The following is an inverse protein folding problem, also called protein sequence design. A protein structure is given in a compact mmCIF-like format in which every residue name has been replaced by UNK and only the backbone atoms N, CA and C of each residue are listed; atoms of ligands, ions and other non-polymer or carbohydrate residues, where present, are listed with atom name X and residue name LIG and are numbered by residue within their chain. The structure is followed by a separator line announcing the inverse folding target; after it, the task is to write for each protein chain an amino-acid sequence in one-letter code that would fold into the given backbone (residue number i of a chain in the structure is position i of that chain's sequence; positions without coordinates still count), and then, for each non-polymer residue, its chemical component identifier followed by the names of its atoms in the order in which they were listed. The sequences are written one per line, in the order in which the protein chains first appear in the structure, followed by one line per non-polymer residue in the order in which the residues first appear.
data_IF_903160011326
#
_entry.id   IF_903160011326
#
_cell.length_a   1.000
_cell.length_b   1.000
_cell.length_c   1.000
_cell.angle_alpha   90.00
_cell.angle_beta   90.00
_cell.angle_gamma   90.00
#
_symmetry.space_group_name_H-M   'P 1'
#
loop_
_entity.id
_entity.type
_entity.pdbx_description
1 polymer ?
#
# COMPACT_ATOMS: atom_id res chain seq x y z
N UNK A 1 73.11 -31.19 25.94
CA UNK A 1 72.78 -29.73 25.51
C UNK A 1 71.97 -29.86 24.15
N UNK A 2 71.01 -29.67 24.09
CA UNK A 2 70.12 -29.37 22.96
C UNK A 2 68.82 -28.26 23.19
N UNK A 3 68.91 -27.31 22.04
CA UNK A 3 68.50 -25.88 21.68
C UNK A 3 67.09 -26.30 21.13
N UNK A 4 66.18 -25.64 22.02
CA UNK A 4 65.10 -25.77 21.72
C UNK A 4 64.48 -24.07 20.75
N UNK A 5 63.72 -24.22 19.73
CA UNK A 5 63.40 -23.38 18.60
C UNK A 5 62.35 -22.31 19.58
N UNK A 6 62.68 -21.13 18.92
CA UNK A 6 61.79 -19.90 19.51
C UNK A 6 60.15 -19.64 18.43
N UNK A 7 59.58 -19.50 19.11
CA UNK A 7 58.16 -19.01 18.33
C UNK A 7 58.18 -17.85 18.12
N UNK A 8 58.19 -17.27 16.98
CA UNK A 8 57.48 -15.53 17.08
C UNK A 8 56.27 -15.73 16.61
N UNK A 9 55.21 -15.47 17.31
CA UNK A 9 53.83 -14.81 16.84
C UNK A 9 54.16 -13.50 16.25
N UNK A 10 53.47 -13.89 15.14
CA UNK A 10 52.94 -13.25 13.80
C UNK A 10 51.72 -12.76 14.54
N UNK A 11 51.79 -11.13 14.93
CA UNK A 11 50.03 -10.47 15.22
C UNK A 11 50.20 -10.03 13.65
N UNK A 12 49.12 -10.64 13.00
CA UNK A 12 48.53 -9.90 12.09
C UNK A 12 47.47 -9.17 12.27
N UNK A 13 46.92 -7.61 11.51
CA UNK A 13 46.79 -6.61 12.23
C UNK A 13 45.15 -6.54 11.86
N UNK A 14 44.85 -6.87 13.33
CA UNK A 14 43.10 -5.88 13.77
C UNK A 14 42.24 -4.76 12.90
N UNK A 15 43.41 -4.00 12.84
CA UNK A 15 43.14 -2.77 11.52
C UNK A 15 42.98 -2.88 10.46
N UNK A 16 42.75 -3.92 9.74
CA UNK A 16 42.63 -4.63 8.22
C UNK A 16 40.73 -4.83 8.26
N UNK A 17 40.45 -5.75 9.30
CA UNK A 17 39.35 -6.18 9.42
C UNK A 17 38.22 -4.67 9.36
N UNK A 18 38.58 -4.07 10.42
CA UNK A 18 37.93 -2.35 10.95
C UNK A 18 38.02 -2.05 9.47
N UNK A 19 39.03 -1.69 8.33
CA UNK A 19 38.63 -0.87 7.18
C UNK A 19 37.76 -1.74 6.36
N UNK A 20 37.99 -3.17 6.56
CA UNK A 20 36.94 -3.54 5.79
C UNK A 20 35.50 -3.95 5.67
N UNK A 21 35.27 -3.96 6.74
CA UNK A 21 33.82 -3.67 7.53
C UNK A 21 33.19 -2.81 7.29
N UNK A 22 33.93 -1.63 7.64
CA UNK A 22 33.80 -0.04 7.26
C UNK A 22 33.28 0.49 5.95
N UNK A 23 34.36 -0.38 5.27
CA UNK A 23 34.05 0.10 3.48
C UNK A 23 32.77 -0.92 2.98
N UNK A 24 32.76 -2.22 3.68
CA UNK A 24 31.28 -2.58 3.07
C UNK A 24 29.82 -2.10 3.55
N UNK A 25 30.05 -1.46 4.83
CA UNK A 25 28.91 -0.67 5.29
C UNK A 25 28.86 0.70 4.46
N UNK A 26 29.97 1.27 4.72
CA UNK A 26 29.79 2.79 3.48
C UNK A 26 29.37 2.27 2.43
N UNK A 27 29.34 0.82 1.54
CA UNK A 27 28.69 0.91 0.63
C UNK A 27 27.71 0.17 0.14
N UNK A 28 27.29 -0.33 1.39
CA UNK A 28 25.67 -0.86 1.57
C UNK A 28 24.86 0.48 2.22
N UNK A 29 25.26 1.61 2.36
CA UNK A 29 24.39 2.60 3.24
C UNK A 29 24.70 3.69 1.43
N UNK A 30 26.06 3.69 1.13
CA UNK A 30 26.09 4.90 -0.02
C UNK A 30 25.46 4.10 -1.09
N UNK A 31 25.48 3.14 -1.47
CA UNK A 31 24.52 2.72 -2.72
C UNK A 31 22.95 2.49 -2.53
N UNK A 32 22.52 2.88 -1.17
CA UNK A 32 21.23 2.32 -0.86
C UNK A 32 20.40 3.99 -1.69
N UNK A 33 21.22 4.85 -1.97
CA UNK A 33 20.88 5.99 -2.28
C UNK A 33 20.65 6.68 -3.92
N UNK A 34 20.93 5.87 -4.68
CA UNK A 34 21.15 6.16 -5.74
C UNK A 34 20.51 5.28 -7.10
N UNK A 35 19.89 4.09 -6.57
CA UNK A 35 19.35 3.18 -7.63
C UNK A 35 17.66 3.34 -7.88
N UNK A 36 17.62 4.68 -8.40
CA UNK A 36 16.38 5.37 -9.20
C UNK A 36 16.98 4.39 -10.61
N UNK A 37 15.70 3.37 -11.12
CA UNK A 37 15.65 2.66 -12.07
C UNK A 37 15.32 3.39 -13.01
N UNK A 38 15.51 3.44 -13.89
CA UNK A 38 15.65 3.98 -15.36
C UNK A 38 14.15 3.56 -15.70
N UNK A 39 13.24 3.87 -15.30
CA UNK A 39 11.59 4.33 -15.69
C UNK A 39 11.67 5.59 -16.15
N UNK A 40 11.73 5.53 -17.22
CA UNK A 40 11.18 7.01 -18.00
C UNK A 40 9.64 7.76 -17.32
N UNK A 41 9.77 7.39 -16.52
CA UNK A 41 8.84 8.04 -15.71
C UNK A 41 8.99 10.03 -15.90
N UNK A 42 7.63 10.46 -16.23
CA UNK A 42 7.87 11.89 -16.59
C UNK A 42 8.45 12.48 -15.74
N UNK A 43 10.05 13.40 -16.82
CA UNK A 43 11.13 13.83 -15.42
C UNK A 43 9.41 15.31 -15.10
N UNK A 44 10.04 15.56 -13.82
CA UNK A 44 9.12 17.29 -13.65
C UNK A 44 9.20 17.64 -14.41
N UNK A 45 10.05 18.04 -15.34
CA UNK A 45 10.18 18.89 -16.68
C UNK A 45 9.41 18.65 -17.98
N UNK A 46 9.18 16.98 -17.71
CA UNK A 46 8.19 17.17 -19.12
C UNK A 46 6.82 17.16 -18.15
N UNK A 47 6.36 17.24 -17.50
CA UNK A 47 5.18 17.44 -16.56
C UNK A 47 4.86 19.10 -16.69
N UNK A 48 6.32 19.47 -16.49
CA UNK A 48 6.19 21.07 -16.48
C UNK A 48 6.21 22.00 -17.64
N UNK A 49 6.94 21.15 -18.94
CA UNK A 49 6.63 21.74 -20.44
C UNK A 49 5.35 21.33 -20.70
N UNK A 50 4.51 20.24 -20.66
CA UNK A 50 3.08 19.86 -21.12
C UNK A 50 1.67 20.93 -19.90
N UNK A 51 2.20 21.26 -18.67
CA UNK A 51 1.63 22.52 -18.30
C UNK A 51 1.79 24.05 -18.56
N UNK A 52 3.26 24.12 -19.04
CA UNK A 52 3.52 25.60 -19.88
C UNK A 52 3.43 25.56 -21.13
N UNK A 53 2.75 24.24 -21.91
CA UNK A 53 1.90 24.33 -23.35
C UNK A 53 0.66 25.20 -22.83
N UNK A 54 0.89 26.88 -23.44
CA UNK A 54 -0.20 27.59 -22.77
C UNK A 54 -1.38 27.03 -23.88
N UNK A 55 -2.23 26.56 -23.17
CA UNK A 55 -3.65 26.47 -23.91
C UNK A 55 -4.47 27.77 -23.93
N UNK A 56 -3.56 28.29 -25.26
CA UNK A 56 -4.64 29.66 -25.32
C UNK A 56 -6.17 29.13 -25.85
N UNK A 57 -6.41 27.72 -25.84
CA UNK A 57 -7.75 27.31 -25.84
C UNK A 57 -8.18 27.31 -24.42
N UNK A 58 -7.91 27.45 -23.61
CA UNK A 58 -9.10 27.32 -22.09
C UNK A 58 -9.93 27.90 -21.95
N UNK A 59 -10.21 28.78 -23.17
CA UNK A 59 -11.66 30.04 -23.09
C UNK A 59 -12.51 28.41 -23.97
N UNK A 60 -11.99 27.68 -24.57
CA UNK A 60 -13.14 26.72 -25.79
C UNK A 60 -13.66 25.31 -24.60
N UNK A 61 -12.50 24.52 -23.65
CA UNK A 61 -13.04 23.86 -22.95
C UNK A 61 -14.38 24.18 -22.00
N UNK A 62 -14.40 25.70 -21.88
CA UNK A 62 -15.71 25.84 -21.31
C UNK A 62 -17.41 25.08 -21.93
N UNK A 63 -17.44 24.74 -23.44
CA UNK A 63 -18.26 24.72 -23.96
C UNK A 63 -18.29 22.94 -24.12
N UNK A 64 -17.16 22.32 -24.15
CA UNK A 64 -17.17 21.03 -24.13
C UNK A 64 -18.27 20.32 -22.94
N UNK A 65 -18.78 19.60 -23.62
CA UNK A 65 -19.62 18.52 -22.99
C UNK A 65 -19.11 18.01 -21.67
N UNK A 66 -19.23 17.74 -20.20
CA UNK A 66 -18.06 16.89 -19.86
C UNK A 66 -18.53 15.58 -20.49
N UNK A 67 -17.53 14.69 -21.11
CA UNK A 67 -18.11 13.20 -21.54
C UNK A 67 -16.86 11.97 -20.67
N UNK A 68 -17.45 12.25 -19.19
CA UNK A 68 -17.19 11.39 -18.45
C UNK A 68 -18.04 10.32 -18.81
N UNK A 69 -16.84 9.20 -19.22
CA UNK A 69 -17.61 8.11 -19.45
C UNK A 69 -18.09 7.17 -18.37
N UNK A 70 -19.63 7.06 -18.70
CA UNK A 70 -20.34 6.72 -17.57
C UNK A 70 -20.30 5.05 -17.44
N UNK A 71 -19.66 4.36 -18.40
CA UNK A 71 -19.80 3.18 -18.69
C UNK A 71 -18.10 2.85 -18.69
N UNK A 72 -17.00 2.41 -17.76
CA UNK A 72 -15.89 2.18 -18.06
C UNK A 72 -15.75 0.56 -18.96
N UNK A 73 -14.78 0.68 -19.17
CA UNK A 73 -14.42 -0.23 -20.45
C UNK A 73 -14.47 -1.82 -19.64
N UNK A 74 -14.35 -2.78 -19.94
CA UNK A 74 -13.88 -3.67 -19.98
C UNK A 74 -12.23 -4.20 -20.44
N UNK A 75 -11.75 -4.78 -19.98
CA UNK A 75 -10.22 -5.32 -20.73
C UNK A 75 -10.48 -6.86 -21.18
N UNK A 76 -10.75 -7.22 -22.77
CA UNK A 76 -10.25 -8.71 -22.85
C UNK A 76 -8.75 -8.95 -22.81
N UNK A 77 -8.79 -10.28 -22.27
CA UNK A 77 -7.39 -10.84 -22.13
C UNK A 77 -6.79 -11.30 -23.05
N UNK A 78 -7.47 -11.51 -23.89
CA UNK A 78 -6.38 -11.17 -25.47
C UNK A 78 -6.20 -10.34 -25.77
N UNK A 79 -6.63 -8.91 -25.60
CA UNK A 79 -6.13 -7.74 -25.62
C UNK A 79 -5.42 -7.52 -24.72
N UNK A 80 -5.89 -7.54 -23.52
CA UNK A 80 -4.18 -7.20 -22.66
C UNK A 80 -3.03 -8.17 -23.24
N UNK A 81 -3.23 -8.95 -23.50
CA UNK A 81 -1.90 -9.80 -23.85
C UNK A 81 -1.23 -9.84 -25.29
N UNK A 82 -2.09 -9.30 -26.75
CA UNK A 82 -2.30 -8.91 -28.03
C UNK A 82 -2.60 -7.23 -27.98
N UNK A 83 -2.83 -6.31 -27.72
CA UNK A 83 -2.59 -4.87 -27.94
C UNK A 83 -1.96 -4.47 -27.28
N UNK A 84 -0.91 -5.04 -26.79
CA UNK A 84 0.55 -4.38 -25.45
C UNK A 84 -0.11 -2.77 -25.39
N UNK A 85 -1.73 -2.39 -24.92
CA UNK A 85 -2.27 -1.73 -24.56
C UNK A 85 -1.37 -1.10 -22.40
N UNK A 86 -1.88 -2.38 -21.71
CA UNK A 86 -1.34 -2.09 -20.84
C UNK A 86 0.27 -3.40 -20.46
N UNK A 87 0.87 -2.32 -19.26
CA UNK A 87 2.05 -3.31 -18.92
C UNK A 87 2.41 -4.10 -18.78
N UNK A 88 0.86 -4.39 -17.65
CA UNK A 88 1.27 -6.18 -16.89
C UNK A 88 0.06 -6.83 -17.41
N UNK A 89 0.54 -8.00 -17.71
CA UNK A 89 -0.19 -9.14 -18.41
C UNK A 89 -1.19 -9.90 -17.28
N UNK A 90 -1.38 -9.50 -16.00
CA UNK A 90 -1.77 -9.85 -14.18
C UNK A 90 -2.24 -7.96 -14.25
N UNK A 91 -3.28 -8.22 -13.82
CA UNK A 91 -3.91 -6.59 -13.19
C UNK A 91 -3.38 -6.51 -12.06
N UNK A 92 -2.50 -5.05 -11.79
CA UNK A 92 -1.49 -5.03 -10.58
C UNK A 92 -2.96 -4.89 -9.50
N UNK A 93 -2.39 -5.00 -8.19
CA UNK A 93 -3.11 -4.92 -6.98
C UNK A 93 -2.91 -3.56 -6.85
N UNK A 94 -4.51 -3.06 -6.21
CA UNK A 94 -4.44 -1.67 -5.50
C UNK A 94 -4.15 -1.71 -4.27
N UNK A 95 -2.98 -1.61 -3.31
CA UNK A 95 -2.31 -2.17 -1.97
C UNK A 95 -3.15 -0.67 -1.31
N UNK A 96 -3.86 -0.89 -0.42
CA UNK A 96 -3.65 0.25 1.08
C UNK A 96 -4.58 0.12 1.81
N UNK A 97 -4.34 0.90 3.49
CA UNK A 97 -4.46 0.09 4.46
C UNK A 97 -6.50 0.92 4.21
N UNK A 98 -7.05 0.43 5.32
CA UNK A 98 -8.91 0.88 5.40
C UNK A 98 -8.45 2.42 5.56
N UNK A 99 -9.42 2.76 4.65
CA UNK A 99 -9.50 4.44 4.99
C UNK A 99 -8.11 5.26 4.30
N UNK A 100 -7.62 5.04 3.23
CA UNK A 100 -6.60 5.16 2.68
C UNK A 100 -6.86 5.77 1.26
N UNK A 101 -8.40 6.05 1.17
CA UNK A 101 -8.86 5.99 -0.27
C UNK A 101 -9.25 4.92 -1.37
N UNK A 102 -8.23 3.96 -1.57
CA UNK A 102 -8.86 2.86 -2.43
C UNK A 102 -10.06 3.03 -3.05
N UNK A 103 -11.25 2.90 -2.49
CA UNK A 103 -12.72 3.19 -3.44
C UNK A 103 -12.32 4.46 -4.13
N UNK A 104 -11.63 5.21 -3.84
CA UNK A 104 -12.08 7.09 -4.58
C UNK A 104 -10.76 6.91 -5.72
N UNK A 105 -9.50 6.28 -5.41
CA UNK A 105 -8.57 5.92 -6.20
C UNK A 105 -9.04 5.09 -7.44
N UNK A 106 -9.65 3.69 -7.31
CA UNK A 106 -10.45 3.22 -8.06
C UNK A 106 -11.69 3.64 -8.73
N UNK A 107 -12.44 5.04 -8.66
CA UNK A 107 -13.64 5.95 -9.23
C UNK A 107 -12.79 6.80 -9.98
N UNK A 108 -11.31 7.05 -9.99
CA UNK A 108 -9.90 8.18 -10.53
C UNK A 108 -9.78 7.21 -11.85
N UNK A 109 -9.64 6.23 -11.52
CA UNK A 109 -8.92 4.85 -12.69
C UNK A 109 -10.55 4.86 -13.65
N UNK A 110 -11.60 4.62 -13.50
CA UNK A 110 -12.64 4.23 -14.17
C UNK A 110 -12.79 5.82 -14.88
N UNK A 111 -13.20 7.02 -14.34
CA UNK A 111 -13.33 8.01 -14.63
C UNK A 111 -12.53 8.53 -15.51
N UNK A 112 -11.28 8.56 -15.06
CA UNK A 112 -10.53 9.68 -16.10
C UNK A 112 -9.86 8.06 -16.98
N UNK A 113 -8.96 7.33 -16.98
CA UNK A 113 -8.46 6.22 -17.61
C UNK A 113 -9.56 5.40 -18.58
N UNK A 114 -10.78 5.47 -18.06
CA UNK A 114 -11.81 4.98 -18.45
C UNK A 114 -11.48 3.15 -18.95
N UNK A 115 -11.02 2.78 -17.58
CA UNK A 115 -11.42 1.36 -17.42
C UNK A 115 -11.58 0.57 -16.20
N UNK A 116 -12.50 -0.47 -16.24
CA UNK A 116 -12.88 -0.94 -14.79
C UNK A 116 -11.99 -1.59 -14.08
N UNK A 117 -12.23 -1.31 -12.59
CA UNK A 117 -11.64 -1.80 -11.89
C UNK A 117 -11.98 -2.81 -10.57
N UNK A 118 -11.77 -3.74 -10.32
CA UNK A 118 -11.92 -4.58 -9.71
C UNK A 118 -11.60 -4.82 -7.99
N UNK A 119 -12.78 -5.82 -7.14
CA UNK A 119 -12.27 -5.75 -5.77
C UNK A 119 -12.19 -6.99 -5.18
N UNK A 120 -11.89 -7.59 -4.29
CA UNK A 120 -11.75 -8.88 -3.30
C UNK A 120 -12.98 -8.68 -2.54
N UNK A 121 -13.72 -7.53 -2.19
CA UNK A 121 -14.80 -7.70 -1.52
C UNK A 121 -16.06 -7.54 -1.97
N UNK A 122 -17.14 -7.96 -1.61
CA UNK A 122 -18.41 -8.07 -1.61
C UNK A 122 -19.39 -6.76 -1.13
N UNK A 123 -19.17 -5.46 -1.62
CA UNK A 123 -19.76 -4.36 -1.37
C UNK A 123 -21.00 -4.58 -2.33
N UNK A 124 -22.15 -4.54 -2.06
CA UNK A 124 -23.33 -4.64 -2.62
C UNK A 124 -23.36 -3.04 -3.00
N UNK A 125 -23.31 -2.24 -1.63
CA UNK A 125 -23.71 -1.08 -2.25
C UNK A 125 -23.21 -0.19 -2.72
N UNK A 126 -21.71 -0.56 -3.15
CA UNK A 126 -20.54 -0.17 -4.07
C UNK A 126 -21.37 -0.57 -5.69
N UNK A 127 -21.59 -1.81 -5.19
CA UNK A 127 -21.44 -2.15 -6.83
C UNK A 127 -23.13 -1.99 -7.41
N UNK A 128 -24.00 -1.16 -6.51
CA UNK A 128 -25.15 -1.12 -6.92
C UNK A 128 -25.13 0.44 -7.41
N UNK A 129 -24.90 1.18 -6.33
CA UNK A 129 -24.70 2.87 -6.33
C UNK A 129 -23.76 3.53 -6.35
N UNK A 130 -22.79 2.95 -6.28
CA UNK A 130 -21.31 3.58 -6.98
C UNK A 130 -21.40 2.71 -8.34
N UNK A 131 -21.81 2.10 -8.85
CA UNK A 131 -21.54 1.74 -10.21
C UNK A 131 -20.04 0.80 -10.41
N UNK A 132 -19.84 0.23 -9.60
CA UNK A 132 -18.37 -0.44 -9.29
C UNK A 132 -18.77 -2.24 -9.76
N UNK A 133 -19.11 -2.08 -11.13
CA UNK A 133 -19.87 -3.46 -11.45
C UNK A 133 -19.26 -4.51 -11.45
N UNK A 134 -17.68 -4.89 -11.22
CA UNK A 134 -16.89 -6.08 -10.62
C UNK A 134 -16.28 -5.48 -9.34
N UNK A 135 -17.38 -5.17 -8.62
CA UNK A 135 -17.14 -5.38 -7.14
C UNK A 135 -16.77 -6.58 -6.70
N UNK A 136 -16.58 -7.70 -5.50
CA UNK A 136 -16.16 -8.90 -5.60
C UNK A 136 -15.41 -9.75 -6.73
N UNK A 137 -15.31 -9.07 -8.16
CA UNK A 137 -14.84 -9.44 -9.24
C UNK A 137 -13.12 -9.26 -8.92
N UNK A 138 -12.22 -10.59 -9.30
CA UNK A 138 -10.60 -9.83 -9.23
C UNK A 138 -10.60 -11.00 -10.52
N UNK A 139 -10.20 -10.02 -11.55
CA UNK A 139 -10.41 -11.06 -12.93
C UNK A 139 -9.48 -9.89 -14.16
N UNK A 140 -8.97 -10.84 -14.86
CA UNK A 140 -7.74 -10.53 -16.07
C UNK A 140 -8.54 -9.09 -17.13
N UNK A 141 -9.91 -9.25 -16.67
CA UNK A 141 -11.16 -8.27 -17.28
C UNK A 141 -10.31 -6.77 -16.53
N UNK A 142 -10.12 -6.32 -15.45
CA UNK A 142 -9.74 -5.03 -14.47
C UNK A 142 -8.61 -4.84 -14.89
N UNK A 143 -8.66 -3.07 -15.06
CA UNK A 143 -7.50 -2.43 -14.80
C UNK A 143 -6.53 -2.56 -13.42
N UNK A 144 -6.91 -2.73 -12.53
CA UNK A 144 -6.55 -3.24 -11.56
C UNK A 144 -7.32 -3.68 -10.50
N UNK A 145 -6.80 -4.38 -9.33
CA UNK A 145 -8.01 -4.73 -8.22
C UNK A 145 -7.58 -4.25 -6.61
N UNK A 146 -8.56 -3.83 -6.01
CA UNK A 146 -8.08 -3.37 -4.63
C UNK A 146 -8.11 -4.98 -3.65
N UNK A 147 -7.15 -4.47 -2.77
CA UNK A 147 -6.84 -5.31 -1.66
C UNK A 147 -6.59 -4.45 -0.61
N UNK A 148 -6.35 -5.15 0.79
CA UNK A 148 -6.25 -4.71 2.13
C UNK A 148 -5.07 -5.38 2.60
N UNK A 149 -4.11 -5.01 3.68
CA UNK A 149 -3.29 -6.11 4.59
C UNK A 149 -4.11 -7.56 4.64
N UNK A 150 -5.60 -7.14 5.44
CA UNK A 150 -5.60 -8.14 5.86
C UNK A 150 -6.10 -9.47 5.08
N UNK A 151 -6.03 -8.90 3.58
CA UNK A 151 -5.98 -9.97 2.76
C UNK A 151 -5.07 -11.08 2.44
N UNK A 152 -3.69 -10.53 2.79
CA UNK A 152 -2.62 -10.79 2.07
C UNK A 152 -1.32 -10.75 3.60
N UNK A 153 -1.36 -10.43 4.53
CA UNK A 153 -0.30 -10.48 5.23
C UNK A 153 0.28 -11.86 5.36
N UNK A 154 -0.72 -13.10 5.76
CA UNK A 154 -0.08 -14.34 5.51
C UNK A 154 0.71 -14.74 4.05
N UNK A 155 0.21 -14.28 3.01
CA UNK A 155 0.66 -14.46 1.66
C UNK A 155 1.42 -13.42 0.93
N UNK A 156 2.23 -12.53 2.16
CA UNK A 156 2.70 -11.80 1.90
C UNK A 156 4.05 -12.07 0.67
N UNK A 157 4.83 -13.24 1.31
CA UNK A 157 5.85 -13.41 0.08
C UNK A 157 5.71 -14.20 -0.94
N UNK A 158 4.53 -14.92 -1.29
CA UNK A 158 3.57 -15.90 -2.01
C UNK A 158 3.13 -14.42 -2.87
N UNK A 159 2.74 -13.25 -2.95
CA UNK A 159 2.30 -12.04 -3.74
C UNK A 159 3.87 -11.38 -4.24
N UNK A 160 4.59 -11.33 -3.11
CA UNK A 160 5.57 -10.33 -3.24
C UNK A 160 7.07 -11.65 -4.60
N UNK A 161 6.33 -12.40 -4.51
CA UNK A 161 7.17 -14.03 -5.22
C UNK A 161 6.23 -13.96 -6.95
N UNK A 162 5.04 -13.85 -6.91
CA UNK A 162 4.69 -13.61 -8.38
C UNK A 162 3.80 -15.50 -8.04
N UNK A 163 3.58 -15.51 -6.88
CA UNK A 163 3.11 -17.21 -6.81
C UNK A 163 1.42 -16.96 -7.19
N UNK A 164 0.56 -15.99 -6.21
CA UNK A 164 -0.37 -15.76 -6.28
C UNK A 164 -1.18 -15.55 -7.72
N UNK A 165 -1.78 -16.24 -8.21
CA UNK A 165 -3.37 -15.44 -8.81
C UNK A 165 -4.45 -15.42 -8.01
N UNK A 166 -5.48 -14.02 -8.42
CA UNK A 166 -6.64 -13.87 -7.92
C UNK A 166 -7.72 -14.51 -8.61
N UNK A 167 -8.15 -15.62 -8.10
CA UNK A 167 -9.35 -15.73 -9.11
C UNK A 167 -10.66 -15.55 -8.90
N UNK A 168 -11.27 -15.31 -10.13
CA UNK A 168 -13.06 -15.23 -10.01
C UNK A 168 -14.09 -15.96 -9.49
N UNK A 169 -14.95 -14.75 -9.21
CA UNK A 169 -16.17 -15.34 -7.77
C UNK A 169 -16.37 -16.59 -8.54
N UNK A 170 -16.96 -16.91 -9.24
CA UNK A 170 -17.62 -17.92 -10.07
C UNK A 170 -16.48 -19.21 -10.22
N UNK A 171 -15.73 -19.06 -10.36
CA UNK A 171 -14.53 -20.12 -10.29
C UNK A 171 -14.14 -20.40 -8.99
N UNK A 172 -14.26 -19.06 -7.97
CA UNK A 172 -13.89 -19.74 -6.41
C UNK A 172 -14.94 -20.67 -5.71
N UNK A 173 -16.48 -20.55 -6.27
CA UNK A 173 -17.30 -20.74 -5.72
C UNK A 173 -17.47 -22.58 -6.80
N UNK A 174 -16.94 -22.92 -8.17
CA UNK A 174 -17.20 -23.63 -8.63
C UNK A 174 -16.11 -25.06 -8.12
N UNK A 175 -15.11 -24.13 -7.66
CA UNK A 175 -13.94 -25.14 -7.60
C UNK A 175 -13.60 -25.05 -5.68
N UNK A 176 -14.57 -24.42 -5.12
CA UNK A 176 -14.24 -24.33 -3.60
C UNK A 176 -13.02 -24.02 -3.12
N UNK A 177 -12.26 -22.80 -3.87
CA UNK A 177 -10.85 -21.81 -4.03
C UNK A 177 -11.01 -20.78 -3.74
N UNK A 178 -10.07 -20.64 -2.63
CA UNK A 178 -9.51 -19.02 -1.83
C UNK A 178 -9.40 -18.01 -3.03
N UNK A 179 -9.38 -16.63 -3.02
CA UNK A 179 -9.36 -15.69 -3.31
C UNK A 179 -8.18 -15.43 -4.11
N UNK A 180 -7.33 -15.89 -3.21
CA UNK A 180 -6.26 -15.92 -3.96
C UNK A 180 -5.33 -17.67 -3.84
N UNK A 181 -5.05 -18.28 -5.32
CA UNK A 181 -4.28 -19.44 -5.52
C UNK A 181 -2.86 -19.90 -5.56
N UNK A 182 -2.12 -20.19 -4.87
CA UNK A 182 -0.73 -20.23 -5.44
C UNK A 182 -1.02 -20.99 -6.91
N UNK A 183 -0.36 -20.87 -8.17
CA UNK A 183 0.00 -20.97 -9.05
C UNK A 183 0.96 -22.33 -9.38
N UNK A 184 1.83 -22.14 -8.70
CA UNK A 184 3.17 -22.96 -8.34
C UNK A 184 3.18 -24.51 -6.86
N UNK A 185 2.02 -24.00 -6.08
CA UNK A 185 1.80 -24.96 -5.24
C UNK A 185 0.34 -24.85 -5.25
N UNK A 186 0.01 -26.22 -5.12
CA UNK A 186 -1.57 -26.68 -4.70
C UNK A 186 -1.50 -25.89 -3.09
N UNK A 187 -2.61 -25.09 -2.74
CA UNK A 187 -2.78 -25.05 -1.38
C UNK A 187 -3.16 -26.31 -0.74
N UNK A 188 -2.37 -27.18 -0.37
CA UNK A 188 -2.91 -28.93 -0.85
C UNK A 188 -4.01 -28.97 0.55
N UNK A 189 -4.69 -28.50 1.23
CA UNK A 189 -6.08 -28.69 1.96
C UNK A 189 -7.29 -28.21 1.20
N UNK A 190 -7.57 -27.43 -0.01
CA UNK A 190 -9.03 -27.19 -0.04
C UNK A 190 -9.89 -27.57 -1.21
N UNK A 191 -8.71 -28.55 -2.72
CA UNK A 191 -9.47 -28.75 -3.82
C UNK A 191 -9.40 -30.61 -3.80
N UNK A 192 -10.31 -30.82 -3.35
CA UNK A 192 -10.03 -32.61 -3.33
C UNK A 192 -9.95 -33.04 -4.39
N UNK A 193 -10.01 -32.53 -5.41
CA UNK A 193 -9.46 -32.78 -7.07
C UNK A 193 -8.67 -31.54 -7.84
N UNK A 194 -7.75 -31.92 -7.16
CA UNK A 194 -6.68 -30.76 -8.21
C UNK A 194 -6.66 -30.86 -9.59
N UNK A 195 -6.82 -32.15 -10.28
CA UNK A 195 -6.57 -32.38 -11.71
C UNK A 195 -7.92 -32.14 -12.10
N UNK A 196 -8.98 -31.79 -11.71
CA UNK A 196 -10.08 -31.65 -12.65
C UNK A 196 -9.88 -29.96 -12.39
N UNK A 197 -9.29 -29.03 -11.82
CA UNK A 197 -9.39 -27.85 -11.32
C UNK A 197 -8.39 -28.03 -12.50
N UNK A 198 -7.17 -28.39 -13.07
CA UNK A 198 -6.92 -27.90 -14.16
C UNK A 198 -7.23 -27.79 -15.27
N UNK A 199 -7.73 -29.03 -15.17
CA UNK A 199 -7.67 -29.39 -16.73
C UNK A 199 -9.33 -28.49 -17.13
N UNK A 200 -10.07 -27.64 -16.13
CA UNK A 200 -11.05 -27.09 -16.57
C UNK A 200 -10.38 -25.25 -16.17
N UNK A 201 -9.05 -25.16 -15.73
CA UNK A 201 -8.38 -23.92 -16.13
C UNK A 201 -8.53 -23.31 -16.96
N UNK A 202 -9.59 -21.92 -16.33
CA UNK A 202 -9.35 -21.28 -17.53
C UNK A 202 -8.25 -20.60 -18.11
N UNK A 203 -8.03 -20.87 -19.89
CA UNK A 203 -7.33 -20.41 -20.58
C UNK A 203 -6.56 -19.21 -20.24
N UNK A 204 -6.75 -18.35 -19.76
CA UNK A 204 -5.58 -17.30 -18.97
C UNK A 204 -4.61 -17.64 -17.74
N UNK A 205 -5.58 -18.50 -17.05
CA UNK A 205 -4.34 -19.12 -16.02
C UNK A 205 -3.56 -19.83 -16.39
N UNK A 206 -4.34 -20.93 -17.42
CA UNK A 206 -3.21 -21.59 -17.82
C UNK A 206 -2.28 -20.61 -18.46
N UNK A 207 -2.36 -19.86 -19.59
CA UNK A 207 -1.28 -19.14 -20.14
C UNK A 207 -0.55 -18.64 -19.07
N UNK A 208 -0.35 -17.61 -18.22
CA UNK A 208 0.04 -16.97 -16.99
C UNK A 208 0.82 -18.17 -16.34
N UNK A 209 0.66 -19.29 -16.18
CA UNK A 209 1.18 -20.14 -15.52
C UNK A 209 2.73 -20.70 -15.99
N UNK A 210 2.09 -20.86 -17.92
CA UNK A 210 2.75 -21.55 -18.44
C UNK A 210 4.16 -20.09 -19.17
N UNK A 211 4.06 -18.84 -19.43
CA UNK A 211 4.28 -18.20 -20.10
C UNK A 211 4.10 -16.94 -19.63
N UNK A 212 4.11 -16.55 -18.45
CA UNK A 212 4.75 -15.30 -17.48
C UNK A 212 5.52 -15.34 -16.56
N UNK A 213 6.79 -15.13 -16.29
CA UNK A 213 7.86 -14.97 -15.79
C UNK A 213 6.98 -14.89 -14.24
N UNK A 214 7.51 -15.40 -13.67
CA UNK A 214 7.13 -15.25 -12.02
C UNK A 214 7.42 -13.84 -11.31
N UNK A 215 8.56 -13.05 -11.57
CA UNK A 215 8.20 -11.72 -11.89
C UNK A 215 8.05 -10.71 -12.27
N UNK A 216 7.34 -11.23 -13.81
CA UNK A 216 6.33 -10.03 -14.19
C UNK A 216 4.78 -10.12 -13.71
N UNK A 217 4.47 -11.02 -12.44
CA UNK A 217 3.15 -11.46 -12.04
C UNK A 217 2.85 -10.73 -10.95
N UNK A 218 4.09 -9.55 -10.33
CA UNK A 218 3.55 -8.83 -8.91
C UNK A 218 3.83 -7.57 -9.46
N UNK A 219 2.74 -6.85 -9.27
CA UNK A 219 2.74 -5.57 -9.55
C UNK A 219 1.45 -5.27 -8.37
N UNK A 220 2.20 -3.65 -8.30
CA UNK A 220 1.28 -3.12 -7.40
C UNK A 220 1.15 -1.36 -7.76
N UNK A 221 -0.19 -0.34 -7.11
CA UNK A 221 -0.03 0.76 -6.88
C UNK A 221 -0.40 0.40 -5.66
N UNK A 222 0.52 1.33 -5.05
CA UNK A 222 0.75 1.31 -3.12
C UNK A 222 -0.20 2.98 -3.22
N UNK A 223 -1.25 2.66 -2.35
CA UNK A 223 -1.70 4.58 -2.34
C UNK A 223 -1.14 4.27 -0.53
N UNK A 224 -0.45 5.39 -0.25
CA UNK A 224 0.16 5.73 1.22
C UNK A 224 -0.85 7.16 1.34
N UNK A 225 -1.46 7.19 2.55
CA UNK A 225 -1.81 8.28 2.93
C UNK A 225 -1.33 8.92 4.41
N UNK A 226 -1.77 9.85 4.43
CA UNK A 226 -1.37 10.18 5.90
C UNK A 226 -1.88 9.14 7.08
N UNK A 227 -0.73 8.33 8.07
CA UNK A 227 -1.04 7.24 9.25
C UNK A 227 -2.24 7.80 10.13
N UNK A 228 -2.19 9.17 10.47
CA UNK A 228 -3.24 9.37 11.33
C UNK A 228 -4.57 9.92 10.58
N UNK A 229 -4.79 10.19 9.40
CA UNK A 229 -5.97 10.63 8.69
C UNK A 229 -6.37 8.99 8.42
N UNK A 230 -5.57 8.41 7.95
CA UNK A 230 -6.11 6.51 7.14
C UNK A 230 -6.52 6.22 8.17
N UNK A 231 -5.98 5.86 9.71
CA UNK A 231 -6.24 5.31 10.93
C UNK A 231 -7.77 5.88 11.56
N UNK A 232 -7.97 7.15 11.11
CA UNK A 232 -9.31 7.97 12.00
C UNK A 232 -10.22 7.45 10.90
N UNK A 233 -10.07 7.39 9.31
CA UNK A 233 -11.02 6.98 8.49
C UNK A 233 -11.24 5.82 8.35
N UNK A 234 -10.26 4.83 8.67
CA UNK A 234 -10.96 3.61 9.16
C UNK A 234 -11.48 3.16 10.15
N UNK A 235 -11.46 3.89 11.88
CA UNK A 235 -12.20 4.02 12.81
C UNK A 235 -13.78 4.59 12.32
N UNK A 236 -14.00 5.55 11.34
CA UNK A 236 -15.04 6.09 10.73
C UNK A 236 -15.72 5.25 9.78
N UNK A 237 -14.94 4.30 9.23
CA UNK A 237 -15.39 3.06 8.17
C UNK A 237 -16.02 2.07 8.92
N UNK A 238 -15.53 1.74 10.18
CA UNK A 238 -15.65 0.31 11.26
C UNK A 238 -17.27 0.79 12.07
N UNK A 239 -17.50 2.32 12.14
CA UNK A 239 -18.37 2.94 12.64
C UNK A 239 -19.37 2.96 11.66
N UNK A 240 -19.26 4.11 10.44
CA UNK A 240 -20.24 4.36 10.33
C UNK A 240 -20.48 3.91 8.39
N UNK A 241 -19.21 3.12 8.21
CA UNK A 241 -19.29 2.70 6.67
C UNK A 241 -18.94 3.76 5.73
N UNK A 242 -19.00 3.38 4.40
CA UNK A 242 -17.87 4.53 3.32
C UNK A 242 -18.53 5.83 3.82
N UNK A 243 -19.57 5.95 3.83
CA UNK A 243 -20.38 8.00 3.56
C UNK A 243 -20.44 8.53 4.86
N UNK A 244 -20.65 7.72 6.01
CA UNK A 244 -21.34 8.41 7.14
C UNK A 244 -20.10 9.02 7.70
N UNK A 245 -20.63 10.27 8.24
CA UNK A 245 -19.95 10.71 9.65
C UNK A 245 -20.40 10.41 10.72
N UNK A 246 -19.34 9.95 11.60
CA UNK A 246 -19.63 9.53 12.64
C UNK A 246 -20.36 10.94 14.20
N UNK A 247 -21.49 10.36 14.84
CA UNK A 247 -21.50 11.16 15.69
C UNK A 247 -21.18 11.15 16.80
N UNK A 248 -21.00 12.10 17.91
CA UNK A 248 -21.21 12.15 19.01
C UNK A 248 -22.19 11.20 20.03
N UNK A 249 -23.20 10.97 19.68
CA UNK A 249 -24.71 10.70 20.10
C UNK A 249 -24.24 9.16 20.06
N UNK A 250 -23.47 8.33 18.82
CA UNK A 250 -23.02 7.04 18.67
C UNK A 250 -22.43 6.75 20.01
N UNK A 251 -21.80 7.35 20.24
CA UNK A 251 -20.90 6.89 21.94
C UNK A 251 -21.90 7.28 23.05
N UNK A 252 -23.15 7.70 23.14
CA UNK A 252 -24.02 8.55 24.36
C UNK A 252 -23.20 9.55 24.88
N UNK A 253 -22.57 10.59 24.17
CA UNK A 253 -21.62 11.55 24.35
C UNK A 253 -20.80 11.11 25.53
N UNK A 254 -20.56 9.93 25.56
CA UNK A 254 -19.36 9.70 26.64
C UNK A 254 -18.12 9.93 25.94
N UNK A 255 -17.19 10.32 26.23
CA UNK A 255 -15.69 10.57 26.06
C UNK A 255 -14.76 9.54 26.37
N UNK A 256 -14.90 8.85 27.28
CA UNK A 256 -14.68 8.19 28.10
C UNK A 256 -14.58 6.23 27.03
N UNK A 257 -16.29 6.13 26.56
CA UNK A 257 -16.53 4.82 25.61
C UNK A 257 -15.86 5.71 24.24
N UNK A 258 -15.85 6.78 23.52
CA UNK A 258 -15.29 7.32 21.82
C UNK A 258 -13.74 6.26 22.78
N UNK A 259 -13.47 7.33 23.55
CA UNK A 259 -11.40 6.96 23.67
C UNK A 259 -10.97 5.31 24.01
N UNK A 260 -11.95 5.14 24.99
CA UNK A 260 -11.49 3.31 24.78
C UNK A 260 -11.64 2.77 23.61
N UNK A 261 -12.92 3.19 22.88
CA UNK A 261 -13.37 2.21 21.54
C UNK A 261 -12.40 2.92 20.68
N UNK A 262 -11.95 4.30 20.38
CA UNK A 262 -10.88 4.22 19.31
C UNK A 262 -9.32 3.54 19.79
N UNK A 263 -9.10 3.72 21.20
CA UNK A 263 -7.98 2.96 21.74
C UNK A 263 -7.50 1.64 20.81
N UNK A 264 -8.94 1.40 21.29
CA UNK A 264 -9.34 -0.77 20.86
C UNK A 264 -8.89 -0.45 19.26
N UNK A 265 -9.45 -0.09 18.83
CA UNK A 265 -9.37 -0.17 17.45
C UNK A 265 -7.84 0.28 16.72
N UNK A 266 -7.71 1.35 16.88
CA UNK A 266 -6.22 1.42 16.58
C UNK A 266 -5.28 0.70 17.34
N UNK A 267 -5.03 0.03 18.07
CA UNK A 267 -4.12 -0.84 18.45
C UNK A 267 -4.18 -2.30 18.21
N UNK A 268 -5.33 -2.58 17.89
CA UNK A 268 -6.04 -4.27 17.19
C UNK A 268 -5.91 -4.30 16.05
N UNK A 269 -6.39 -3.03 15.17
CA UNK A 269 -6.92 -3.46 13.87
C UNK A 269 -6.06 -2.08 12.66
N UNK A 270 -6.14 -0.98 13.31
CA UNK A 270 -5.45 -0.20 12.05
C UNK A 270 -4.23 0.10 12.14
N UNK A 271 -3.75 0.46 13.23
CA UNK A 271 -2.19 0.13 13.87
C UNK A 271 -1.48 -0.91 12.57
N UNK A 272 -1.58 -1.83 13.35
CA UNK A 272 -1.31 -3.18 12.45
C UNK A 272 -1.24 -2.91 11.08
N UNK A 273 -2.92 -2.57 10.44
CA UNK A 273 -2.50 -2.53 9.08
C UNK A 273 -2.29 -1.73 8.33
N UNK A 274 -2.07 -0.61 9.08
CA UNK A 274 -0.64 0.49 8.50
C UNK A 274 0.61 0.06 8.36
N UNK A 275 1.13 -1.07 9.48
CA UNK A 275 2.23 -1.14 9.54
C UNK A 275 2.58 -2.76 8.35
N UNK A 276 1.45 -3.45 8.22
CA UNK A 276 1.37 -3.83 7.08
C UNK A 276 1.57 -3.65 5.91
N UNK A 277 1.14 -2.30 5.30
CA UNK A 277 0.91 -1.66 4.24
C UNK A 277 2.98 -1.21 4.12
N UNK A 278 3.46 -0.64 4.87
CA UNK A 278 4.73 -0.30 4.78
C UNK A 278 5.89 -1.71 4.66
N UNK A 279 5.68 -2.78 5.71
CA UNK A 279 5.82 -4.31 5.41
C UNK A 279 5.69 -4.37 4.18
N UNK A 280 4.95 -4.46 3.09
CA UNK A 280 4.50 -4.14 1.54
C UNK A 280 5.42 -3.44 0.71
N UNK A 281 5.86 -2.57 0.98
CA UNK A 281 6.73 -1.17 0.21
C UNK A 281 7.93 -2.31 0.74
N UNK A 282 8.77 -2.41 1.43
CA UNK A 282 9.61 -2.91 2.48
C UNK A 282 10.44 -4.34 1.70
N UNK A 283 8.85 -5.20 1.51
CA UNK A 283 9.55 -6.84 1.20
C UNK A 283 9.33 -6.37 -0.22
N UNK A 284 8.27 -5.59 -0.89
CA UNK A 284 8.63 -5.64 -2.70
C UNK A 284 9.64 -4.60 -2.61
N UNK A 285 10.68 -4.08 -2.29
CA UNK A 285 11.99 -3.52 -2.60
C UNK A 285 12.81 -4.30 -1.97
N UNK A 286 13.14 -5.11 -0.95
CA UNK A 286 13.83 -6.36 -0.85
C UNK A 286 13.95 -7.37 -1.99
N UNK A 287 13.05 -7.79 -2.88
CA UNK A 287 12.75 -8.67 -3.97
C UNK A 287 13.45 -8.34 -5.32
N UNK A 288 13.64 -7.49 -5.40
CA UNK A 288 14.82 -7.30 -6.92
C UNK A 288 14.58 -5.94 -7.44
N UNK A 289 15.31 -5.57 -8.19
CA UNK A 289 15.91 -4.77 -9.01
C UNK A 289 15.28 -3.79 -9.73
N UNK A 290 14.02 -4.57 -10.18
CA UNK A 290 13.07 -4.05 -11.20
C UNK A 290 11.66 -3.38 -10.50
N UNK A 291 11.85 -2.48 -9.31
CA UNK A 291 10.50 -1.94 -8.62
C UNK A 291 9.73 -2.28 -9.69
N UNK A 292 8.76 -3.15 -9.43
CA UNK A 292 7.09 -3.02 -10.32
C UNK A 292 6.16 -2.90 -9.28
N UNK A 293 6.49 -1.84 -9.02
CA UNK A 293 5.53 -1.31 -8.60
C UNK A 293 5.24 0.25 -8.25
N UNK A 294 4.38 1.03 -8.10
CA UNK A 294 4.18 2.82 -7.82
C UNK A 294 3.55 3.11 -6.50
N UNK A 295 4.40 4.12 -5.89
CA UNK A 295 3.76 4.82 -4.45
C UNK A 295 2.93 6.19 -4.84
N UNK A 296 1.87 5.83 -4.71
CA UNK A 296 1.06 7.38 -4.91
C UNK A 296 0.61 7.59 -3.14
N UNK A 297 0.36 8.92 -3.59
CA UNK A 297 0.30 9.86 -2.36
C UNK A 297 -1.42 10.25 -2.44
N UNK A 298 -2.57 10.08 -1.80
CA UNK A 298 -3.34 10.23 -1.80
C UNK A 298 -3.71 11.83 -1.27
N UNK A 299 -3.17 12.35 -0.25
CA UNK A 299 -3.34 13.56 -0.30
C UNK A 299 -3.50 14.41 -1.62
N UNK A 300 -2.32 13.97 -2.19
CA UNK A 300 -2.34 14.26 -3.96
C UNK A 300 -3.29 14.38 -4.97
N UNK A 301 -4.05 13.05 -4.63
CA UNK A 301 -5.00 12.44 -5.55
C UNK A 301 -6.48 13.21 -5.27
N UNK A 302 -6.46 13.65 -4.10
CA UNK A 302 -7.97 13.97 -3.39
C UNK A 302 -7.44 15.47 -3.45
N UNK A 303 -6.48 16.31 -3.79
CA UNK A 303 -5.97 17.76 -3.68
C UNK A 303 -7.27 18.84 -4.48
N UNK A 304 -7.86 18.72 -5.13
CA UNK A 304 -8.85 19.41 -6.21
C UNK A 304 -8.23 21.24 -6.15
N UNK A 305 -7.98 21.31 -5.18
CA UNK A 305 -7.15 23.06 -5.26
C UNK A 305 -5.52 22.74 -5.86
N UNK A 306 -5.23 21.37 -6.13
CA UNK A 306 -3.97 21.48 -6.46
C UNK A 306 -3.76 20.69 -7.94
N UNK A 307 -4.19 21.00 -9.02
CA UNK A 307 -4.46 20.18 -10.00
C UNK A 307 -3.34 19.68 -10.45
N UNK A 308 -2.08 20.08 -10.12
CA UNK A 308 -0.77 19.77 -10.87
C UNK A 308 -0.46 18.73 -9.96
N UNK A 309 -0.29 18.64 -8.76
CA UNK A 309 -0.41 17.40 -7.65
C UNK A 309 -0.89 16.38 -7.83
N UNK A 310 -2.77 16.42 -8.70
CA UNK A 310 -3.75 15.13 -8.92
C UNK A 310 -3.05 14.99 -9.91
N UNK A 311 -2.41 15.71 -11.10
CA UNK A 311 -2.42 15.46 -12.71
C UNK A 311 -1.37 13.90 -12.56
N UNK A 312 -0.45 14.67 -11.61
CA UNK A 312 0.74 14.06 -11.64
C UNK A 312 0.72 12.88 -11.11
N UNK A 313 0.26 12.88 -9.83
CA UNK A 313 -0.43 11.42 -9.25
C UNK A 313 -1.05 10.28 -10.27
N UNK A 314 -2.20 11.07 -10.73
CA UNK A 314 -2.31 10.20 -11.87
C UNK A 314 -2.00 9.63 -13.14
N UNK A 315 -1.03 10.45 -13.35
CA UNK A 315 0.21 9.96 -14.27
C UNK A 315 1.14 9.01 -14.27
N UNK A 316 1.23 9.33 -12.86
CA UNK A 316 2.15 8.03 -12.19
C UNK A 316 1.45 6.70 -12.29
N UNK A 317 -0.53 6.67 -12.03
CA UNK A 317 -1.06 5.43 -12.10
C UNK A 317 -1.12 4.85 -13.51
N UNK A 318 -1.33 5.86 -14.35
CA UNK A 318 -1.73 5.97 -15.77
C UNK A 318 -0.31 4.97 -16.04
N UNK A 319 0.75 5.54 -16.72
CA UNK A 319 2.30 5.27 -17.14
C UNK A 319 2.45 3.87 -16.24
N UNK A 320 2.01 3.47 -14.69
CA UNK A 320 2.56 2.45 -14.16
C UNK A 320 1.47 1.68 -15.45
N UNK A 321 0.25 1.75 -15.71
CA UNK A 321 -0.55 0.92 -15.91
C UNK A 321 -0.21 0.36 -17.34
N UNK A 322 0.06 1.76 -18.42
CA UNK A 322 -0.10 1.13 -19.89
C UNK A 322 1.23 0.68 -20.51
N UNK A 323 1.51 0.61 -21.61
CA UNK A 323 2.72 -0.15 -22.16
C UNK A 323 3.77 1.43 -22.74
N UNK A 324 5.09 1.26 -22.46
CA UNK A 324 5.90 2.16 -22.87
C UNK A 324 5.50 2.30 -24.58
N UNK A 325 5.24 1.33 -24.99
CA UNK A 325 4.95 1.28 -26.62
C UNK A 325 3.63 1.61 -27.34
N UNK A 326 2.89 1.36 -26.01
CA UNK A 326 1.53 2.10 -26.54
C UNK A 326 1.80 3.84 -26.01
N UNK A 327 2.00 3.93 -25.39
CA UNK A 327 2.73 5.36 -24.72
C UNK A 327 3.23 5.85 -26.04
N UNK A 328 4.44 5.56 -26.76
CA UNK A 328 5.10 5.57 -27.55
C UNK A 328 4.71 6.12 -29.14
N UNK A 329 3.50 5.26 -29.18
CA UNK A 329 2.62 5.29 -30.60
C UNK A 329 2.15 6.56 -30.62
N UNK A 330 1.81 7.26 -31.83
CA UNK A 330 0.92 7.99 -32.35
C UNK A 330 0.44 9.21 -31.58
N UNK A 331 1.50 10.02 -30.44
CA UNK A 331 0.97 10.88 -29.72
C UNK A 331 0.08 10.63 -28.38
N UNK A 332 0.16 8.96 -28.21
CA UNK A 332 -0.49 8.59 -27.35
C UNK A 332 -0.53 8.98 -25.99
N UNK A 333 0.85 9.31 -25.58
CA UNK A 333 1.47 9.48 -24.34
C UNK A 333 0.59 11.56 -24.20
N UNK A 334 0.89 11.64 -25.04
CA UNK A 334 0.27 13.30 -25.18
C UNK A 334 -1.54 13.59 -24.91
N UNK A 335 -2.11 12.58 -26.06
CA UNK A 335 -3.55 12.27 -25.79
C UNK A 335 -3.78 11.87 -23.98
N UNK A 336 -3.24 11.23 -23.61
CA UNK A 336 -3.51 10.70 -22.37
C UNK A 336 -3.32 11.42 -21.47
N UNK A 337 -2.38 12.49 -21.70
CA UNK A 337 -2.02 13.91 -20.39
C UNK A 337 -3.23 14.39 -20.94
N UNK A 338 -3.70 15.07 -21.61
CA UNK A 338 -4.44 16.06 -22.19
C UNK A 338 -5.69 15.14 -21.80
N UNK A 339 -6.13 13.94 -21.95
CA UNK A 339 -7.63 13.43 -21.54
C UNK A 339 -7.62 13.43 -20.15
N UNK A 340 -6.37 13.18 -19.40
CA UNK A 340 -6.68 13.20 -17.79
C UNK A 340 -6.95 14.75 -17.58
N UNK A 341 -6.11 15.49 -17.74
CA UNK A 341 -6.73 16.49 -17.58
C UNK A 341 -8.01 16.70 -17.88
N UNK A 342 -8.44 17.08 -18.63
CA UNK A 342 -9.57 17.33 -19.54
C UNK A 342 -10.48 16.67 -18.54
N UNK A 343 -10.32 15.18 -18.30
CA UNK A 343 -11.43 14.46 -17.20
C UNK A 343 -11.09 15.05 -15.76
N UNK A 344 -9.68 15.26 -15.13
CA UNK A 344 -9.62 15.95 -14.12
C UNK A 344 -10.71 16.98 -14.03
N UNK A 345 -10.60 18.32 -14.55
CA UNK A 345 -11.48 19.47 -14.26
C UNK A 345 -13.23 19.05 -15.17
N UNK A 346 -13.64 18.42 -15.88
CA UNK A 346 -14.68 17.67 -15.53
C UNK A 346 -15.26 17.00 -14.22
N UNK A 347 -14.27 16.23 -13.09
CA UNK A 347 -14.51 15.45 -12.29
C UNK A 347 -14.80 16.52 -11.00
N UNK A 348 -13.89 17.30 -11.34
CA UNK A 348 -14.01 18.79 -10.40
C UNK A 348 -15.52 19.74 -10.42
N UNK A 349 -15.66 19.88 -11.68
CA UNK A 349 -16.69 20.45 -11.55
C UNK A 349 -18.39 19.63 -11.51
N UNK A 350 -17.97 18.31 -11.71
CA UNK A 350 -19.11 17.68 -11.91
C UNK A 350 -19.31 17.22 -10.12
N UNK A 351 -18.46 17.22 -9.68
CA UNK A 351 -18.06 16.17 -8.03
C UNK A 351 -19.62 16.32 -7.39
N UNK A 352 -19.64 17.39 -6.97
CA UNK A 352 -21.02 17.72 -6.41
C UNK A 352 -22.40 17.40 -6.91
N UNK A 353 -22.62 16.65 -8.52
CA UNK A 353 -23.82 15.99 -8.81
C UNK A 353 -23.64 14.68 -9.19
N UNK A 354 -22.49 14.38 -9.51
CA UNK A 354 -21.98 13.19 -9.41
C UNK A 354 -22.17 12.05 -8.30
N UNK A 355 -23.34 10.89 -8.99
CA UNK A 355 -23.71 9.95 -7.86
C UNK A 355 -22.48 9.22 -7.28
N UNK A 356 -21.86 8.81 -8.29
CA UNK A 356 -20.61 7.90 -7.98
C UNK A 356 -19.34 8.67 -7.10
N UNK A 357 -19.40 9.98 -7.10
CA UNK A 357 -18.42 10.98 -6.07
C UNK A 357 -19.36 10.75 -4.80
N UNK A 358 -20.40 11.03 -4.47
CA UNK A 358 -21.17 10.83 -3.59
C UNK A 358 -21.65 9.78 -2.70
N UNK A 359 -21.28 8.79 -3.43
CA UNK A 359 -21.32 7.16 -2.86
C UNK A 359 -19.78 7.10 -1.94
N UNK A 360 -18.75 7.79 -2.28
CA UNK A 360 -17.88 7.01 -1.63
C UNK A 360 -16.72 8.25 -1.21
N UNK A 361 -17.16 9.62 -1.13
CA UNK A 361 -16.83 10.49 -0.76
C UNK A 361 -17.45 10.99 1.02
N UNK A 362 -17.01 11.04 1.66
CA UNK A 362 -17.38 11.32 3.41
C UNK A 362 -17.48 12.77 3.03
N UNK A 363 -19.17 13.93 3.46
CA UNK A 363 -19.19 14.66 3.50
C UNK A 363 -18.12 15.74 4.88
N UNK A 364 -17.72 16.38 4.16
CA UNK A 364 -16.65 17.12 5.34
C UNK A 364 -17.30 18.01 6.53
N UNK A 365 -16.72 17.79 7.61
CA UNK A 365 -17.04 17.99 8.61
C UNK A 365 -16.40 19.51 9.41
N UNK A 366 -17.07 20.24 9.37
CA UNK A 366 -15.87 21.67 10.58
C UNK A 366 -15.35 21.24 11.38
N UNK A 367 -14.17 21.48 11.69
CA UNK A 367 -12.98 20.93 12.66
C UNK A 367 -13.74 21.52 13.95
N UNK A 368 -14.17 22.37 14.57
CA UNK A 368 -14.80 22.47 15.75
C UNK A 368 -16.02 22.37 15.44
N UNK A 369 -17.03 20.93 14.62
CA UNK A 369 -18.18 20.64 15.57
C UNK A 369 -17.91 19.88 16.67
N UNK A 370 -19.11 19.72 17.54
CA UNK A 370 -19.79 19.40 18.55
C UNK A 370 -20.63 18.18 18.68
N UNK A 371 -21.32 18.24 17.17
CA UNK A 371 -22.00 16.57 17.04
C UNK A 371 -21.27 15.72 16.45
N UNK A 372 -20.28 15.79 16.06
CA UNK A 372 -19.52 15.27 14.92
C UNK A 372 -18.17 14.52 15.80
N UNK A 373 -17.72 13.25 15.51
CA UNK A 373 -16.37 12.98 15.81
C UNK A 373 -15.41 13.53 15.07
N UNK A 374 -14.40 14.56 15.49
CA UNK A 374 -13.53 15.02 14.54
C UNK A 374 -11.92 14.18 14.75
N UNK A 375 -11.41 14.07 13.91
CA UNK A 375 -10.17 14.31 13.74
C UNK A 375 -8.98 14.55 14.98
N UNK A 376 -9.36 15.78 15.16
CA UNK A 376 -8.85 16.44 16.41
C UNK A 376 -9.19 16.24 17.26
N UNK A 377 -10.81 16.00 17.73
CA UNK A 377 -11.37 15.63 19.21
C UNK A 377 -10.95 14.59 19.38
N UNK A 378 -10.94 13.34 18.63
CA UNK A 378 -10.60 11.99 18.64
C UNK A 378 -8.90 12.23 19.40
N UNK A 379 -8.25 12.51 19.04
CA UNK A 379 -6.53 12.04 18.75
C UNK A 379 -6.14 13.04 20.15
N UNK A 380 -6.88 14.08 20.71
CA UNK A 380 -6.88 14.79 21.87
C UNK A 380 -7.36 14.71 22.78
N UNK A 381 -7.77 13.35 22.63
CA UNK A 381 -8.53 12.33 24.32
C UNK A 381 -7.24 11.65 24.46
N UNK A 382 -6.01 11.78 23.67
CA UNK A 382 -5.26 11.11 24.51
C UNK A 382 -3.92 11.69 24.75
N UNK A 383 -3.18 11.46 26.09
CA UNK A 383 -1.83 11.14 26.83
C UNK A 383 -0.85 11.34 25.51
N UNK A 384 0.49 12.49 25.74
CA UNK A 384 1.46 12.22 24.69
C UNK A 384 2.30 10.74 24.81
N UNK A 385 2.13 9.71 25.59
CA UNK A 385 2.49 8.74 25.94
C UNK A 385 1.92 7.71 25.24
N UNK A 386 0.45 7.90 24.67
CA UNK A 386 -0.03 6.84 24.20
C UNK A 386 0.18 7.19 22.31
N UNK A 387 -0.01 8.44 22.05
CA UNK A 387 0.33 9.03 21.27
C UNK A 387 1.90 8.54 20.76
N UNK A 388 2.56 8.56 21.12
CA UNK A 388 3.73 8.05 21.14
C UNK A 388 4.55 6.86 21.22
N UNK A 389 3.41 6.14 21.73
CA UNK A 389 3.17 4.46 21.60
C UNK A 389 2.96 4.24 20.11
N UNK A 390 1.97 4.69 19.69
CA UNK A 390 1.98 4.45 18.43
C UNK A 390 2.91 5.17 17.09
N UNK A 391 3.22 6.33 17.57
CA UNK A 391 4.13 6.76 16.71
C UNK A 391 5.29 5.82 16.68
N UNK A 392 6.12 5.48 17.74
CA UNK A 392 7.37 4.79 17.30
C UNK A 392 7.06 3.21 16.96
N UNK A 393 5.96 2.61 16.45
CA UNK A 393 5.30 1.26 15.54
C UNK A 393 5.44 2.15 14.33
N UNK A 394 4.88 2.74 14.17
CA UNK A 394 5.29 3.82 12.85
C UNK A 394 6.22 4.45 12.30
N UNK A 395 6.94 4.72 13.34
CA UNK A 395 8.27 6.09 12.72
C UNK A 395 8.88 5.48 12.01
N UNK A 396 9.96 4.60 12.05
CA UNK A 396 10.78 3.80 11.08
C UNK A 396 10.11 3.30 9.71
N UNK A 397 8.67 3.47 9.19
CA UNK A 397 8.11 3.02 8.10
C UNK A 397 7.74 4.00 7.92
N UNK A 398 6.91 5.05 8.15
CA UNK A 398 6.18 6.34 7.47
C UNK A 398 6.90 7.64 7.66
N UNK A 399 7.99 7.39 8.30
CA UNK A 399 8.94 8.80 8.62
C UNK A 399 9.64 8.84 7.32
N UNK A 400 9.83 7.86 6.54
CA UNK A 400 10.97 7.73 4.93
C UNK A 400 9.78 8.53 4.05
N UNK A 401 8.62 8.24 4.42
CA UNK A 401 7.52 9.04 3.57
C UNK A 401 6.72 10.11 3.76
N UNK A 402 7.20 11.13 4.66
CA UNK A 402 7.48 12.59 5.10
C UNK A 402 6.24 12.56 6.14
N UNK A 403 6.10 11.14 6.45
CA UNK A 403 4.88 11.33 7.78
C UNK A 403 5.47 11.83 9.34
N UNK A 404 4.61 12.33 10.43
CA UNK A 404 6.02 13.18 11.67
C UNK A 404 4.63 12.41 12.62
N UNK A 405 4.87 12.52 13.72
CA UNK A 405 3.79 12.26 15.07
C UNK A 405 2.36 13.38 14.88
N UNK A 406 1.59 12.68 15.50
CA UNK A 406 0.45 13.58 15.28
C UNK A 406 0.35 14.73 16.25
N UNK A 407 0.16 16.31 15.39
CA UNK A 407 0.07 17.70 15.91
C UNK A 407 1.84 17.39 16.78
N UNK A 408 2.55 17.76 15.80
CA UNK A 408 3.83 17.79 16.08
C UNK A 408 4.45 18.38 17.02
N UNK A 409 3.96 20.15 16.56
CA UNK A 409 3.87 21.30 17.92
C UNK A 409 4.25 20.86 19.31
N UNK A 410 3.01 19.82 19.52
CA UNK A 410 2.66 19.53 21.03
C UNK A 410 3.33 18.06 21.10
N UNK A 411 3.10 17.19 20.35
CA UNK A 411 4.04 15.73 21.12
C UNK A 411 5.65 15.69 20.14
N UNK A 412 6.09 16.40 19.51
CA UNK A 412 7.53 16.00 19.30
C UNK A 412 8.52 15.71 20.18
N UNK A 413 8.33 16.52 21.02
CA UNK A 413 9.83 16.33 22.07
C UNK A 413 9.19 15.53 23.34
N UNK A 414 7.70 15.00 23.52
CA UNK A 414 7.31 14.37 24.16
C UNK A 414 7.56 12.80 23.76
N UNK A 415 7.73 12.84 22.89
CA UNK A 415 7.99 11.51 21.97
C UNK A 415 9.18 11.22 21.54
N UNK A 416 10.12 12.13 21.33
CA UNK A 416 11.71 11.98 21.76
C UNK A 416 12.22 11.44 22.55
N UNK A 417 11.46 12.24 24.18
CA UNK A 417 11.44 11.28 25.39
C UNK A 417 10.92 10.16 25.86
N UNK A 418 9.93 9.58 25.39
CA UNK A 418 9.02 8.36 25.29
C UNK A 418 10.00 7.67 24.80
N UNK A 419 10.90 7.88 23.58
CA UNK A 419 12.08 6.91 22.85
C UNK A 419 13.20 6.68 23.33
N UNK A 420 13.16 7.46 24.22
CA UNK A 420 15.21 7.82 25.45
C UNK A 420 14.59 6.80 26.45
N UNK A 421 13.24 7.21 26.99
CA UNK A 421 12.85 5.92 28.09
C UNK A 421 12.42 4.72 27.67
N UNK A 422 11.85 4.17 26.55
CA UNK A 422 12.04 2.79 25.65
C UNK A 422 13.05 2.54 25.76
N UNK A 423 14.41 3.12 24.70
CA UNK A 423 15.81 2.60 24.96
C UNK A 423 16.07 2.13 26.41
N UNK A 424 16.41 3.25 27.34
CA UNK A 424 16.99 3.01 28.52
C UNK A 424 15.70 1.88 29.24
N UNK A 425 14.78 1.38 28.74
CA UNK A 425 13.80 -0.06 29.38
C UNK A 425 14.47 -1.30 29.18
N UNK A 426 14.61 -0.94 27.94
CA UNK A 426 15.34 -2.46 27.04
C UNK A 426 16.51 -2.76 27.57
N UNK A 427 17.45 -1.74 27.65
CA UNK A 427 18.98 -1.77 27.70
C UNK A 427 18.88 -2.34 29.02
N UNK A 428 18.09 -2.03 30.31
CA UNK A 428 18.12 -2.78 31.80
C UNK A 428 17.24 -4.03 31.72
N UNK A 429 16.57 -4.50 30.70
CA UNK A 429 16.16 -5.42 30.20
C UNK A 429 16.82 -7.00 30.32
N UNK A 430 17.56 -6.80 29.32
CA UNK A 430 18.34 -7.25 28.33
C UNK A 430 19.72 -7.66 30.22
N UNK A 431 20.17 -6.17 30.26
CA UNK A 431 21.36 -6.94 31.51
C UNK A 431 20.78 -7.68 32.67
N UNK A 432 19.15 -7.66 32.88
CA UNK A 432 18.67 -8.51 33.88
C UNK A 432 18.82 -9.82 33.57
N UNK A 433 18.74 -10.31 32.15
CA UNK A 433 18.18 -11.41 31.92
C UNK A 433 19.63 -11.96 31.86
N UNK A 434 20.88 -11.29 31.42
CA UNK A 434 22.46 -11.69 31.16
C UNK A 434 22.80 -11.98 32.33
N UNK A 435 22.08 -11.29 33.50
CA UNK A 435 22.74 -11.47 35.03
C UNK A 435 21.92 -13.08 35.58
N UNK A 436 20.68 -13.27 35.37
CA UNK A 436 19.99 -14.33 35.80
C UNK A 436 20.74 -15.38 34.54
N UNK A 437 20.79 -15.30 33.54
CA UNK A 437 22.11 -16.73 32.58
C UNK A 437 22.89 -16.72 33.03
N UNK A 438 23.59 -15.87 33.76
CA UNK A 438 25.07 -16.15 34.44
C UNK A 438 24.81 -16.74 35.86
N UNK A 439 23.80 -16.69 36.92
CA UNK A 439 23.09 -17.51 37.82
C UNK A 439 22.96 -18.73 37.38
N UNK A 440 22.05 -19.26 36.35
CA UNK A 440 21.54 -20.41 36.18
C UNK A 440 22.64 -21.57 35.66
N UNK A 441 23.75 -21.07 34.92
CA UNK A 441 25.14 -21.39 34.54
C UNK A 441 25.67 -21.99 35.52
N UNK A 442 25.76 -21.24 37.08
CA UNK A 442 26.79 -21.67 37.98
C UNK A 442 25.85 -22.64 38.84
N UNK A 443 24.87 -23.35 38.13
CA UNK A 443 23.97 -24.09 39.16
C UNK A 443 23.81 -25.15 38.74
N UNK A 444 23.66 -25.39 37.56
CA UNK A 444 23.58 -26.45 36.54
C UNK A 444 24.93 -27.23 36.23
N UNK A 445 25.88 -27.71 36.91
CA UNK A 445 26.29 -29.18 36.57
C UNK A 445 25.91 -30.14 37.10
N UNK A 446 25.02 -30.76 36.30
CA UNK A 446 24.42 -31.98 36.53
C UNK A 446 22.61 -32.55 36.35
N UNK A 447 22.21 -32.30 35.28
CA UNK A 447 21.27 -32.95 34.33
C UNK A 447 21.01 -32.96 32.59
N UNK A 448 20.74 -34.07 32.09
CA UNK A 448 20.63 -33.75 30.42
C UNK A 448 19.41 -33.79 30.75
N UNK A 449 18.40 -32.90 29.61
CA UNK A 449 17.57 -32.98 28.86
C UNK A 449 17.29 -32.20 27.71
N UNK A 450 16.79 -32.74 26.67
CA UNK A 450 16.16 -32.53 25.86
C UNK A 450 14.98 -32.14 25.47
N UNK A 451 14.46 -30.75 24.81
CA UNK A 451 13.44 -30.95 23.84
C UNK A 451 13.12 -29.58 23.49
N UNK A 452 13.40 -29.40 22.09
CA UNK A 452 12.13 -29.20 21.38
C UNK A 452 11.19 -28.17 21.54
N UNK A 453 11.22 -27.13 20.68
CA UNK A 453 10.23 -25.94 20.29
C UNK A 453 9.20 -26.59 19.37
N UNK A 454 7.88 -26.11 19.98
CA UNK A 454 6.61 -25.85 18.76
C UNK A 454 5.88 -24.62 20.04
#
# INVERSE_FOLDING_TARGET
MANAPATKLIYFPFYFWIFFFGLIIFIMFGLGSNLLVNSKVFDNKDILTMFNVKTDDAEDISKEKCNIRDKPLLIDWKQRLNMQIFRHKIPPFLVSSIGSGNTFTRLMIETLIGYQTGSLYQDKKLQNQGHFELESACTYTVAVTKMHPEHFVELFDDIVRGELVCMNMSERHQFHLKPFESLTKPIWSSVSNWSAFHERMPQYYTYINAHVPQIERTHAIILLRNVWDAMFAGFQYLHGGHTKVLTLRKFQHSTSKLQGNFKYQIEKHLLPRQVGVFKFILAMDAFGKTKDYVVVQFEHLVNFNNETAQLREMLKIATFLYSDQYLDKNDNRLKLFHSLRTNLICLKKTKTTNKRMKMIHRPSVPPLSTNYVTKHSVYSLFNNDTICGWWIKLKQYAEPHGNTVWDPLHNQAACDEFEKRLKLRLENHDSIHETTSLHERNTESGESFTKKFF
#
